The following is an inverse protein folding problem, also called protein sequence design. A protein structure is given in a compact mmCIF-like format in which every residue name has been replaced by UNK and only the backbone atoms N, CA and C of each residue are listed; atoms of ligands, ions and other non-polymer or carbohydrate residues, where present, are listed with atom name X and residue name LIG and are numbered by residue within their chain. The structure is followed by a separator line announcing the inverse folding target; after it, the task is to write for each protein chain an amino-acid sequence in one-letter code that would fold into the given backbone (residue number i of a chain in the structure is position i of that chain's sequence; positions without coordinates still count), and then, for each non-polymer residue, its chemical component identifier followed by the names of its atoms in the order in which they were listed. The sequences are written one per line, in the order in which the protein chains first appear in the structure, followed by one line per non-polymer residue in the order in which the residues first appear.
data_IF_836109763210
#
_entry.id   IF_836109763210
#
_cell.length_a   1.000
_cell.length_b   1.000
_cell.length_c   1.000
_cell.angle_alpha   90.00
_cell.angle_beta   90.00
_cell.angle_gamma   90.00
#
_symmetry.space_group_name_H-M   'P 1'
#
loop_
_entity.id
_entity.type
_entity.pdbx_description
1 polymer ?
#
# COMPACT_ATOMS: atom_id res chain seq x y z
N UNK A 1 18.44 -10.76 -8.63
CA UNK A 1 18.70 -9.31 -8.10
C UNK A 1 17.61 -8.68 -8.73
N UNK A 2 17.63 -8.38 -9.68
CA UNK A 2 16.48 -7.04 -10.53
C UNK A 2 15.16 -8.06 -10.79
N UNK A 3 15.51 -9.28 -11.47
CA UNK A 3 14.04 -10.12 -11.19
C UNK A 3 13.03 -9.61 -9.49
N UNK A 4 13.64 -9.60 -8.85
CA UNK A 4 12.75 -9.57 -7.44
C UNK A 4 12.32 -8.03 -7.11
N UNK A 5 13.11 -7.19 -7.74
CA UNK A 5 12.99 -6.02 -7.50
C UNK A 5 11.29 -5.67 -9.19
N UNK A 6 11.49 -6.23 -10.11
CA UNK A 6 10.47 -5.85 -10.79
C UNK A 6 9.02 -6.51 -10.37
N UNK A 7 9.00 -7.43 -9.60
CA UNK A 7 7.76 -8.78 -8.91
C UNK A 7 7.57 -7.61 -7.80
N UNK A 8 7.98 -7.14 -7.14
CA UNK A 8 8.23 -6.71 -5.40
C UNK A 8 6.72 -4.80 -5.46
N UNK A 9 7.10 -4.33 -6.33
CA UNK A 9 6.39 -3.15 -6.95
C UNK A 9 4.95 -3.01 -6.86
N UNK A 10 4.43 -4.38 -7.97
CA UNK A 10 3.05 -4.59 -7.60
C UNK A 10 3.02 -4.91 -7.06
N UNK A 11 3.07 -5.87 -5.57
CA UNK A 11 2.45 -6.41 -4.53
C UNK A 11 2.20 -5.35 -3.41
N UNK A 12 3.42 -3.79 -3.59
CA UNK A 12 2.76 -2.73 -2.21
C UNK A 12 1.86 -2.63 -2.27
N UNK A 13 0.65 -2.09 -3.37
CA UNK A 13 -0.30 -1.78 -3.74
C UNK A 13 -1.66 -2.85 -3.61
N UNK A 14 -1.30 -4.31 -3.87
CA UNK A 14 -2.49 -5.23 -3.78
C UNK A 14 -3.35 -5.06 -2.78
N UNK A 15 -3.00 -4.69 -1.14
CA UNK A 15 -4.08 -4.67 -0.46
C UNK A 15 -4.94 -3.02 -0.35
N UNK A 16 -4.59 -2.38 -1.35
CA UNK A 16 -5.77 -1.24 -0.90
C UNK A 16 -7.16 -1.79 -1.29
N UNK A 17 -8.23 -1.45 -0.65
CA UNK A 17 -9.59 -1.70 -1.12
C UNK A 17 -10.01 -0.70 -2.04
N UNK A 18 -11.55 -0.41 -2.28
CA UNK A 18 -12.23 0.38 -3.07
C UNK A 18 -11.67 1.99 -2.76
N UNK A 19 -11.27 2.75 -3.71
CA UNK A 19 -10.42 3.84 -3.81
C UNK A 19 -9.63 4.32 -2.71
N UNK A 20 -8.25 3.30 -2.95
CA UNK A 20 -7.33 2.98 -1.93
C UNK A 20 -7.54 3.83 -0.29
N UNK A 21 -6.54 5.21 -0.26
CA UNK A 21 -6.76 5.20 0.79
C UNK A 21 -8.23 5.82 1.74
N UNK A 22 -9.47 6.44 0.65
CA UNK A 22 -10.73 5.84 1.31
C UNK A 22 -11.04 4.38 2.37
N UNK A 23 -10.74 3.67 1.49
CA UNK A 23 -10.84 2.45 2.48
C UNK A 23 -10.26 2.31 3.80
N UNK A 24 -9.04 2.11 3.82
CA UNK A 24 -8.03 2.12 5.06
C UNK A 24 -8.06 3.21 6.03
N UNK A 25 -8.14 4.37 5.42
CA UNK A 25 -8.21 5.86 6.23
C UNK A 25 -9.50 6.20 6.58
N UNK A 26 -10.79 5.77 6.17
CA UNK A 26 -11.98 6.49 6.87
C UNK A 26 -12.87 5.49 6.66
N UNK A 27 -13.18 4.40 6.00
CA UNK A 27 -14.36 3.48 5.94
C UNK A 27 -13.80 2.70 6.73
N UNK A 28 -12.98 1.40 7.32
CA UNK A 28 -12.65 0.68 7.58
C UNK A 28 -12.35 0.92 9.14
N UNK A 29 -11.96 2.08 9.46
CA UNK A 29 -11.84 2.76 11.32
C UNK A 29 -13.17 3.15 11.07
N UNK A 30 -14.06 3.36 10.49
CA UNK A 30 -15.22 3.71 11.00
C UNK A 30 -16.86 2.32 11.35
N UNK A 31 -16.06 1.54 10.59
CA UNK A 31 -17.41 0.48 10.63
C UNK A 31 -16.73 -0.80 11.51
N UNK A 32 -15.04 -0.79 11.49
CA UNK A 32 -14.78 -1.28 12.72
C UNK A 32 -13.25 -0.64 13.50
N UNK A 33 -13.61 0.35 14.06
CA UNK A 33 -12.88 1.32 14.96
C UNK A 33 -11.72 0.62 16.01
N UNK A 34 -11.65 -0.91 16.12
CA UNK A 34 -10.75 -1.58 17.33
C UNK A 34 -10.02 -1.93 16.00
N UNK A 35 -10.11 -1.71 14.98
CA UNK A 35 -9.38 -2.56 13.60
C UNK A 35 -7.89 -1.79 13.55
N UNK A 36 -7.08 -2.11 13.63
CA UNK A 36 -5.37 -2.37 13.55
C UNK A 36 -4.95 -2.29 11.54
N UNK A 37 -5.96 -2.20 10.90
CA UNK A 37 -5.90 -2.75 9.48
C UNK A 37 -4.96 -1.54 8.69
N UNK A 38 -4.37 -2.38 7.93
CA UNK A 38 -3.41 -1.51 6.98
C UNK A 38 -2.97 -2.27 5.98
N UNK A 39 -2.95 -1.77 4.81
CA UNK A 39 -3.21 -2.19 3.55
C UNK A 39 -1.91 -2.66 3.11
N UNK A 40 -0.77 -2.23 3.95
CA UNK A 40 0.24 -2.92 3.90
C UNK A 40 0.35 -4.29 4.58
N UNK A 41 -0.61 -4.70 5.34
CA UNK A 41 -0.69 -5.84 6.37
C UNK A 41 -1.56 -6.94 5.72
N UNK A 42 -2.61 -6.49 4.27
CA UNK A 42 -3.59 -6.77 3.57
C UNK A 42 -2.64 -7.28 2.28
N UNK A 43 -1.64 -6.43 1.70
CA UNK A 43 -0.25 -6.72 0.64
C UNK A 43 0.15 -7.94 0.63
N UNK A 44 1.14 -7.89 2.07
CA UNK A 44 1.38 -9.42 2.23
C UNK A 44 0.27 -10.29 2.34
N UNK A 45 -0.74 -10.38 2.43
CA UNK A 45 -1.45 -11.37 3.09
C UNK A 45 -2.06 -11.22 1.45
N UNK A 46 -2.19 -11.17 0.70
CA UNK A 46 -2.59 -10.68 -0.67
C UNK A 46 -1.51 -11.36 -1.44
N UNK A 47 -0.61 -11.10 -1.28
CA UNK A 47 0.95 -12.05 -1.75
C UNK A 47 1.06 -13.50 -1.69
N UNK A 48 0.82 -13.73 -0.35
CA UNK A 48 0.58 -15.29 0.66
C UNK A 48 -0.62 -16.49 -0.08
N UNK A 49 -1.70 -15.50 0.17
CA UNK A 49 -2.88 -15.71 -1.35
C UNK A 49 -2.32 -16.05 -2.87
N UNK A 50 -1.72 -15.61 -3.32
CA UNK A 50 -1.99 -15.37 -4.80
C UNK A 50 -0.43 -16.49 -4.71
N UNK A 51 0.29 -16.36 -3.97
CA UNK A 51 1.53 -17.69 -4.02
C UNK A 51 0.79 -18.75 -4.06
N UNK A 52 -0.11 -19.23 -2.95
CA UNK A 52 -0.55 -20.23 -2.14
C UNK A 52 -1.55 -20.87 -3.34
N UNK A 53 -2.39 -20.27 -3.97
CA UNK A 53 -3.82 -20.38 -5.14
C UNK A 53 -3.19 -20.70 -6.43
N UNK A 54 -1.93 -20.24 -6.81
CA UNK A 54 -1.50 -20.27 -8.00
C UNK A 54 -0.11 -21.44 -8.26
N UNK A 55 0.38 -21.74 -7.00
CA UNK A 55 1.36 -22.92 -6.92
C UNK A 55 2.59 -22.02 -7.49
N UNK A 56 2.99 -20.90 -6.90
CA UNK A 56 3.97 -20.37 -7.49
C UNK A 56 5.00 -20.43 -7.21
N UNK A 57 5.05 -20.98 -5.81
CA UNK A 57 6.62 -21.59 -5.17
C UNK A 57 7.28 -22.34 -5.72
N UNK A 58 6.89 -23.39 -6.61
CA UNK A 58 7.16 -23.92 -7.38
C UNK A 58 8.19 -23.65 -9.23
N UNK A 59 7.30 -22.20 -9.34
CA UNK A 59 7.90 -21.83 -10.63
C UNK A 59 8.76 -20.93 -10.26
N UNK A 60 9.03 -20.37 -8.85
CA UNK A 60 9.80 -19.22 -8.31
C UNK A 60 10.83 -20.11 -7.69
N UNK A 61 11.47 -20.96 -7.45
CA UNK A 61 12.02 -22.08 -7.04
C UNK A 61 12.79 -22.60 -8.40
N UNK A 62 12.04 -23.14 -9.29
CA UNK A 62 12.57 -23.73 -10.68
C UNK A 62 13.42 -23.00 -11.24
N UNK A 63 12.22 -21.44 -11.67
CA UNK A 63 12.73 -20.98 -12.69
C UNK A 63 13.32 -19.83 -12.45
N UNK A 64 13.30 -19.03 -11.27
CA UNK A 64 14.16 -18.43 -10.43
C UNK A 64 15.22 -18.11 -9.62
N UNK A 65 14.97 -19.41 -8.84
CA UNK A 65 15.65 -20.21 -7.54
C UNK A 65 15.89 -18.97 -6.65
N UNK A 66 14.06 -18.89 -6.09
CA UNK A 66 13.62 -17.93 -5.27
C UNK A 66 13.04 -18.69 -4.27
N UNK A 67 13.38 -18.71 -2.62
CA UNK A 67 12.64 -19.76 -2.05
C UNK A 67 12.28 -18.85 -0.78
N UNK A 68 11.62 -19.41 0.39
CA UNK A 68 11.10 -18.50 1.10
C UNK A 68 11.54 -17.40 2.22
N UNK A 69 12.78 -17.53 2.32
CA UNK A 69 13.77 -16.17 2.60
C UNK A 69 13.21 -15.41 1.84
N UNK A 70 13.21 -15.54 0.24
CA UNK A 70 12.50 -14.48 -0.71
C UNK A 70 11.56 -13.82 -0.28
N UNK A 71 10.05 -14.71 -0.19
CA UNK A 71 9.13 -14.03 0.17
C UNK A 71 8.89 -13.28 1.51
N UNK A 72 9.57 -13.94 2.42
CA UNK A 72 9.94 -13.25 3.57
C UNK A 72 10.55 -11.51 3.63
N UNK A 73 11.79 -11.43 2.75
CA UNK A 73 12.29 -10.49 2.04
C UNK A 73 11.62 -9.68 1.46
N UNK A 74 10.93 -9.83 0.80
CA UNK A 74 9.77 -9.34 0.08
C UNK A 74 8.31 -8.94 1.06
N UNK A 75 8.12 -9.46 1.94
CA UNK A 75 7.15 -9.30 3.22
C UNK A 75 7.48 -8.05 3.38
N UNK A 76 8.77 -8.32 4.16
CA UNK A 76 9.51 -7.16 4.69
C UNK A 76 9.65 -5.96 3.95
N UNK A 77 9.71 -6.21 2.88
CA UNK A 77 9.92 -4.41 2.15
C UNK A 77 8.95 -3.95 1.80
N UNK A 78 7.27 -4.45 2.39
CA UNK A 78 6.09 -3.60 2.40
C UNK A 78 5.93 -3.71 3.44
N UNK A 79 5.76 -4.37 4.58
CA UNK A 79 5.46 -3.78 5.56
C UNK A 79 6.46 -4.19 6.96
N UNK A 80 7.86 -3.69 6.87
CA UNK A 80 8.89 -3.91 7.55
C UNK A 80 9.11 -5.05 8.52
N UNK A 81 9.90 -4.72 9.21
CA UNK A 81 10.68 -6.44 10.10
C UNK A 81 9.23 -6.38 10.83
N UNK A 82 9.11 -8.11 11.33
CA UNK A 82 7.86 -8.93 11.83
C UNK A 82 8.05 -8.27 13.20
N UNK A 83 7.31 -7.56 13.69
CA UNK A 83 7.21 -7.43 15.63
C UNK A 83 7.01 -8.61 15.95
N UNK A 84 7.74 -9.47 16.98
CA UNK A 84 6.91 -10.01 17.69
C UNK A 84 6.32 -9.79 18.95
N UNK A 85 5.23 -10.13 19.04
CA UNK A 85 3.54 -9.35 19.53
C UNK A 85 3.80 -10.23 20.96
N UNK A 86 5.13 -10.75 21.43
CA UNK A 86 5.57 -11.07 22.43
C UNK A 86 6.17 -9.92 23.47
N UNK A 87 7.16 -9.60 22.47
CA UNK A 87 8.42 -8.50 23.03
C UNK A 87 7.91 -7.42 23.63
N UNK A 88 7.54 -7.00 25.02
CA UNK A 88 8.02 -6.01 25.58
C UNK A 88 8.35 -4.74 24.74
N UNK A 89 8.33 -3.69 24.64
CA UNK A 89 9.24 -2.51 23.44
C UNK A 89 9.70 -2.33 23.89
N UNK A 90 11.09 -2.99 24.20
CA UNK A 90 12.23 -2.59 24.45
C UNK A 90 12.70 -1.41 23.29
N UNK A 91 13.09 -0.37 23.45
CA UNK A 91 13.84 0.56 22.51
C UNK A 91 15.32 -0.24 21.59
N UNK A 92 14.74 -0.37 20.21
CA UNK A 92 15.54 -0.67 19.63
C UNK A 92 16.83 -0.08 19.53
N UNK A 93 18.00 -0.77 20.54
CA UNK A 93 19.42 -0.65 19.76
C UNK A 93 19.78 -0.20 18.75
N UNK A 94 20.51 0.57 18.76
CA UNK A 94 20.84 0.80 16.75
C UNK A 94 21.81 -0.30 15.92
N UNK A 95 21.74 -1.47 17.00
CA UNK A 95 23.06 -2.27 16.55
C UNK A 95 21.83 -4.25 16.45
N UNK A 96 20.82 -4.22 16.61
CA UNK A 96 20.49 -5.38 16.32
C UNK A 96 19.61 -4.96 15.07
N UNK A 97 19.98 -6.33 14.20
CA UNK A 97 19.25 -6.37 12.84
C UNK A 97 18.03 -7.21 12.90
N UNK A 98 17.03 -6.87 12.59
CA UNK A 98 15.40 -7.54 12.87
C UNK A 98 15.18 -7.75 11.81
N UNK A 99 15.72 -7.73 10.24
CA UNK A 99 15.25 -8.33 9.59
C UNK A 99 15.41 -10.12 9.10
N UNK A 100 15.00 -11.22 8.43
CA UNK A 100 14.94 -12.31 8.37
C UNK A 100 15.32 -12.35 6.66
N UNK A 101 14.86 -11.92 6.07
CA UNK A 101 15.02 -12.15 4.28
C UNK A 101 16.36 -11.91 3.94
N UNK A 102 17.02 -10.66 4.72
CA UNK A 102 18.17 -10.78 4.24
C UNK A 102 19.21 -10.56 5.34
N UNK A 103 20.45 -10.92 5.08
CA UNK A 103 21.59 -10.30 5.94
C UNK A 103 21.85 -8.73 5.94
N UNK A 104 22.42 -8.55 7.31
CA UNK A 104 22.82 -6.33 7.56
C UNK A 104 23.78 -6.20 6.67
N UNK A 105 24.33 -6.79 6.31
CA UNK A 105 25.26 -7.07 4.64
C UNK A 105 24.49 -6.74 3.42
N UNK A 106 23.24 -6.53 3.01
CA UNK A 106 22.20 -5.99 2.38
C UNK A 106 21.19 -5.37 2.83
N UNK A 107 21.30 -4.64 4.09
CA UNK A 107 20.53 -3.31 4.65
C UNK A 107 20.06 -2.25 3.89
N UNK A 108 20.79 -2.05 2.61
CA UNK A 108 20.39 -1.00 1.45
C UNK A 108 19.26 -0.90 0.65
N UNK A 109 19.23 -2.91 0.51
CA UNK A 109 17.39 -2.62 -0.06
C UNK A 109 16.57 -2.69 0.14
N UNK A 110 16.40 -2.47 1.94
CA UNK A 110 14.91 -2.67 2.40
C UNK A 110 14.80 -0.77 2.36
N UNK A 111 15.76 -0.21 1.80
CA UNK A 111 15.37 1.22 1.30
C UNK A 111 15.23 1.55 0.37
N UNK A 112 15.00 0.88 -0.84
CA UNK A 112 14.48 0.92 -2.01
C UNK A 112 13.33 0.93 -1.87
N UNK A 113 12.52 -0.16 -1.64
CA UNK A 113 10.92 -0.34 -1.98
C UNK A 113 9.67 0.83 -1.12
N UNK A 114 9.83 0.69 0.21
CA UNK A 114 9.08 1.49 1.00
C UNK A 114 10.12 1.93 2.29
N UNK A 115 11.04 2.72 2.19
CA UNK A 115 12.04 3.47 2.77
C UNK A 115 11.68 3.98 4.50
N UNK A 116 10.99 3.50 5.46
CA UNK A 116 10.52 3.58 6.62
C UNK A 116 11.44 5.05 7.21
N UNK A 117 13.20 4.88 7.01
CA UNK A 117 13.76 5.76 7.97
C UNK A 117 13.80 6.95 7.24
N UNK A 118 13.58 6.87 6.30
CA UNK A 118 13.83 8.27 5.17
C UNK A 118 12.99 9.18 4.87
N UNK A 119 11.61 8.02 3.85
CA UNK A 119 10.30 8.14 3.22
C UNK A 119 10.93 8.87 1.86
N UNK A 120 12.42 7.94 1.47
CA UNK A 120 12.78 8.41 -0.02
C UNK A 120 13.03 7.21 -0.58
N UNK A 121 11.97 6.58 -1.52
CA UNK A 121 11.80 5.38 -2.68
C UNK A 121 11.27 5.48 -3.56
N UNK A 122 11.42 4.08 -4.24
CA UNK A 122 10.59 4.39 -5.36
C UNK A 122 9.00 4.18 -6.12
N UNK A 123 8.42 4.16 -4.37
CA UNK A 123 6.66 4.55 -4.23
C UNK A 123 6.51 5.65 -4.79
N UNK A 124 6.86 6.63 -4.07
CA UNK A 124 7.00 8.02 -4.21
C UNK A 124 7.32 8.49 -5.73
N UNK A 125 8.61 7.81 -6.01
CA UNK A 125 8.99 8.33 -7.28
C UNK A 125 7.92 8.20 -8.54
N UNK A 126 7.19 7.05 -8.52
CA UNK A 126 6.66 6.73 -9.73
C UNK A 126 5.42 7.45 -9.56
N UNK A 127 4.48 7.85 -8.67
CA UNK A 127 3.36 8.06 -7.84
C UNK A 127 3.85 9.79 -8.20
N UNK A 128 4.39 10.31 -7.69
CA UNK A 128 4.86 11.93 -8.30
C UNK A 128 4.57 12.16 -9.46
N UNK A 129 5.67 11.10 -10.49
CA UNK A 129 5.66 11.32 -11.70
C UNK A 129 4.44 11.10 -12.37
N UNK A 130 3.79 10.22 -12.05
CA UNK A 130 2.26 9.20 -12.57
C UNK A 130 0.84 10.45 -12.22
N UNK A 131 1.30 11.37 -10.86
CA UNK A 131 0.59 12.04 -10.72
C UNK A 131 0.33 13.62 -11.49
N UNK A 132 1.84 14.38 -11.20
CA UNK A 132 1.76 15.41 -11.84
C UNK A 132 1.38 15.24 -13.54
N UNK A 133 1.64 13.78 -14.32
CA UNK A 133 1.11 13.77 -15.53
C UNK A 133 -0.21 14.05 -15.15
N UNK A 134 -1.03 12.98 -14.82
CA UNK A 134 -2.60 13.34 -14.58
C UNK A 134 -3.25 14.29 -14.46
N UNK A 135 -2.66 14.67 -13.05
CA UNK A 135 -3.08 16.15 -12.48
C UNK A 135 -2.56 17.41 -13.92
N UNK A 136 -1.68 17.29 -14.47
CA UNK A 136 -1.21 18.42 -15.19
C UNK A 136 -0.45 19.41 -13.87
N UNK A 137 0.32 19.34 -13.03
CA UNK A 137 1.15 19.68 -12.01
C UNK A 137 2.88 19.39 -12.41
N UNK A 138 3.66 20.39 -12.16
CA UNK A 138 4.96 20.15 -12.78
C UNK A 138 5.92 19.31 -11.82
N UNK A 139 6.03 18.26 -12.04
CA UNK A 139 7.49 17.33 -10.85
C UNK A 139 8.68 18.21 -10.61
N UNK A 140 8.87 18.61 -10.38
CA UNK A 140 10.34 18.81 -10.19
C UNK A 140 11.57 18.65 -9.73
N UNK A 141 10.97 17.05 -9.41
CA UNK A 141 12.42 15.96 -8.78
C UNK A 141 12.74 15.28 -9.89
N UNK A 142 13.83 15.26 -10.10
CA UNK A 142 15.04 15.22 -11.64
C UNK A 142 15.39 13.46 -10.72
N UNK A 143 14.43 12.29 -10.91
CA UNK A 143 14.44 11.31 -10.76
C UNK A 143 16.00 10.56 -11.71
N UNK A 144 16.25 10.67 -13.39
CA UNK A 144 17.10 10.28 -13.74
C UNK A 144 18.40 10.96 -13.32
N UNK A 145 18.80 12.07 -12.77
CA UNK A 145 19.84 12.73 -12.12
C UNK A 145 20.18 12.56 -10.51
N UNK A 146 18.96 11.90 -9.88
CA UNK A 146 19.12 11.40 -8.66
C UNK A 146 19.94 9.87 -8.67
N UNK A 147 19.41 8.74 -9.79
CA UNK A 147 19.79 7.53 -10.22
C UNK A 147 21.56 7.34 -10.57
N UNK A 148 22.00 8.96 -10.83
CA UNK A 148 22.83 9.13 -11.63
C UNK A 148 24.11 9.08 -10.18
N UNK A 149 23.60 9.53 -9.08
CA UNK A 149 24.69 10.17 -7.73
C UNK A 149 24.26 9.09 -6.77
N UNK A 150 23.26 8.46 -7.15
CA UNK A 150 23.39 7.18 -6.05
C UNK A 150 24.49 6.36 -5.81
N UNK A 151 24.70 5.84 -4.55
CA UNK A 151 25.85 5.21 -4.03
C UNK A 151 25.13 4.02 -2.75
N UNK A 152 25.69 3.22 -2.81
CA UNK A 152 25.45 2.34 -1.81
C UNK A 152 26.91 2.48 -0.49
N UNK A 153 26.93 2.95 0.25
CA UNK A 153 28.39 3.63 1.08
C UNK A 153 28.04 3.08 2.23
N UNK A 154 28.88 2.69 3.58
CA UNK A 154 28.80 2.50 5.20
C UNK A 154 28.64 3.77 5.47
N UNK A 155 27.69 3.58 6.59
CA UNK A 155 27.24 4.27 7.43
C UNK A 155 27.08 4.27 8.72
N UNK A 156 27.47 4.66 9.52
CA UNK A 156 27.51 3.78 11.22
C UNK A 156 27.67 1.91 11.41
N UNK A 157 28.35 1.77 10.43
CA UNK A 157 28.87 0.29 10.40
C UNK A 157 27.54 -0.84 9.67
N UNK A 158 26.85 0.33 8.50
CA UNK A 158 25.56 -0.45 7.90
C UNK A 158 25.72 0.19 6.60
N UNK A 159 25.69 -0.68 5.43
CA UNK A 159 25.55 -0.01 4.28
C UNK A 159 23.77 0.75 3.88
N UNK A 160 23.87 2.04 3.49
CA UNK A 160 22.85 2.60 3.38
C UNK A 160 23.06 3.59 2.18
N UNK A 161 21.71 3.57 1.22
CA UNK A 161 22.09 4.52 0.09
C UNK A 161 21.83 5.73 0.42
N UNK A 162 23.09 6.45 0.02
CA UNK A 162 23.30 7.46 0.01
C UNK A 162 23.64 8.24 -1.33
N UNK A 163 23.06 9.79 -1.15
CA UNK A 163 23.16 10.44 -2.59
C UNK A 163 24.25 11.63 -2.98
N UNK A 164 24.60 12.22 -3.71
CA UNK A 164 26.13 12.64 -3.62
C UNK A 164 25.40 14.44 -2.65
N UNK A 165 26.50 14.97 -2.19
CA UNK A 165 26.24 16.33 -1.30
C UNK A 165 25.34 17.43 -2.04
N UNK A 166 25.75 17.69 -3.21
CA UNK A 166 25.48 18.82 -4.20
C UNK A 166 23.58 18.04 -4.84
N UNK A 167 23.41 17.09 -4.75
CA UNK A 167 21.91 16.73 -4.97
C UNK A 167 20.75 16.96 -4.07
N UNK A 168 21.68 17.51 -3.27
CA UNK A 168 20.73 18.34 -1.92
C UNK A 168 19.57 19.33 -2.31
N UNK A 169 19.56 19.72 -3.13
CA UNK A 169 18.63 20.75 -3.71
C UNK A 169 17.56 19.80 -4.28
N UNK A 170 18.22 18.45 -5.54
CA UNK A 170 16.96 17.96 -5.56
C UNK A 170 16.08 17.28 -4.80
N UNK A 171 16.68 16.86 -3.46
CA UNK A 171 15.85 15.95 -2.54
C UNK A 171 14.87 17.15 -1.67
N UNK A 172 15.20 18.27 -1.70
CA UNK A 172 14.44 19.81 -1.37
C UNK A 172 12.98 19.59 -2.09
N UNK A 173 13.59 19.68 -3.73
CA UNK A 173 12.19 19.40 -4.82
C UNK A 173 11.05 18.36 -4.92
N UNK A 174 11.80 16.92 -4.02
CA UNK A 174 10.96 15.98 -4.01
C UNK A 174 10.40 16.14 -2.72
N UNK A 175 10.33 16.63 -1.93
CA UNK A 175 9.89 17.09 -0.66
C UNK A 175 8.62 18.76 -1.18
N UNK A 176 9.00 18.84 -1.84
CA UNK A 176 8.29 20.24 -1.98
C UNK A 176 7.20 19.91 -3.22
N UNK A 177 7.25 18.77 -4.26
CA UNK A 177 6.79 18.11 -5.11
C UNK A 177 5.55 17.54 -3.99
N UNK A 178 6.09 16.56 -3.33
CA UNK A 178 5.02 15.71 -2.19
C UNK A 178 4.28 17.12 -1.60
N UNK A 179 4.70 18.09 -1.31
CA UNK A 179 3.63 19.36 -0.36
C UNK A 179 2.67 19.33 -1.11
N UNK A 180 3.56 19.78 -2.40
CA UNK A 180 2.54 20.41 -3.34
C UNK A 180 1.08 19.76 -3.98
N UNK A 181 1.74 18.15 -4.44
CA UNK A 181 0.35 16.94 -4.65
C UNK A 181 -0.63 17.14 -3.33
N UNK A 182 0.07 16.52 -2.02
CA UNK A 182 -1.12 16.84 -1.43
C UNK A 182 -2.01 18.22 -0.85
N UNK A 183 -1.59 19.19 -1.50
CA UNK A 183 -2.33 20.89 -1.18
C UNK A 183 -2.93 21.03 -2.00
N UNK A 184 -2.59 20.01 -3.12
CA UNK A 184 -3.54 20.73 -3.99
C UNK A 184 -4.24 19.48 -4.54
N UNK A 185 -4.15 18.02 -4.59
CA UNK A 185 -4.88 17.41 -5.14
C UNK A 185 -5.29 16.47 -3.81
N UNK A 186 -4.23 15.48 -3.33
CA UNK A 186 -4.87 14.85 -2.24
C UNK A 186 -5.51 15.09 -1.28
N UNK A 187 -5.91 16.60 -0.86
CA UNK A 187 -6.38 16.93 0.00
C UNK A 187 -7.01 18.23 -0.35
N UNK A 188 -7.52 18.23 -1.70
CA UNK A 188 -8.28 18.89 -2.62
C UNK A 188 -10.06 18.73 -1.80
N UNK A 189 -10.29 20.51 -1.03
CA UNK A 189 -11.54 19.75 -0.50
C UNK A 189 -12.75 19.39 -1.15
N UNK A 190 -12.88 19.42 -2.13
CA UNK A 190 -14.23 18.82 -3.05
C UNK A 190 -13.95 17.36 -3.63
N UNK A 191 -12.26 16.84 -3.45
CA UNK A 191 -11.81 15.09 -3.34
C UNK A 191 -12.66 14.74 -1.55
N UNK A 192 -12.12 15.97 -0.90
CA UNK A 192 -12.33 14.97 0.68
C UNK A 192 -13.68 14.79 0.81
N UNK A 193 -14.61 16.10 -0.09
CA UNK A 193 -15.93 15.50 0.44
C UNK A 193 -16.86 14.44 -0.07
N UNK A 194 -16.15 14.31 -1.49
CA UNK A 194 -16.72 13.23 -2.21
C UNK A 194 -16.60 12.00 -1.57
N UNK A 195 -15.18 12.30 -1.32
CA UNK A 195 -14.36 10.96 -0.80
C UNK A 195 -15.17 10.27 0.70
N UNK A 196 -15.45 11.78 1.56
CA UNK A 196 -16.78 11.37 2.90
C UNK A 196 -18.51 11.10 2.56
N UNK A 197 -18.95 11.76 1.22
CA UNK A 197 -20.06 10.70 1.25
C UNK A 197 -19.99 9.39 0.30
N UNK A 198 -18.90 9.06 -0.48
CA UNK A 198 -18.40 7.56 -0.48
C UNK A 198 -18.65 7.16 0.50
N UNK A 199 -17.69 7.50 1.66
CA UNK A 199 -17.75 6.32 2.84
C UNK A 199 -19.29 6.75 3.61
N UNK A 200 -19.60 7.72 3.56
CA UNK A 200 -21.53 7.01 4.25
C UNK A 200 -21.67 6.35 3.38
N UNK A 201 -22.10 6.29 1.97
CA UNK A 201 -22.40 5.69 1.26
C UNK A 201 -22.12 4.12 1.35
N UNK A 202 -20.71 3.50 1.53
CA UNK A 202 -20.21 2.46 2.13
C UNK A 202 -20.21 1.91 3.56
N UNK A 203 -20.60 3.06 4.39
CA UNK A 203 -20.85 2.67 5.66
C UNK A 203 -22.50 2.17 6.04
N UNK A 204 -23.44 2.25 5.13
CA UNK A 204 -24.57 2.30 5.13
C UNK A 204 -25.26 0.84 4.36
N UNK A 205 -24.17 0.64 3.47
CA UNK A 205 -24.24 -0.32 2.52
C UNK A 205 -23.43 -1.76 3.41
N UNK A 206 -22.91 -1.28 4.46
CA UNK A 206 -21.69 -2.63 4.97
C UNK A 206 -22.56 -3.97 4.96
N UNK A 207 -23.60 -3.92 5.72
CA UNK A 207 -24.49 -4.60 6.57
C UNK A 207 -25.31 -5.24 5.10
N UNK A 208 -25.39 -4.82 4.00
CA UNK A 208 -26.60 -5.01 2.85
C UNK A 208 -26.07 -5.76 1.94
N UNK A 209 -24.80 -5.30 1.28
CA UNK A 209 -23.69 -5.62 0.10
C UNK A 209 -22.61 -6.77 0.66
N UNK A 210 -23.35 -8.04 0.61
CA UNK A 210 -22.16 -9.21 0.98
C UNK A 210 -21.65 -9.75 -0.31
N UNK A 211 -20.08 -9.63 -0.32
CA UNK A 211 -19.66 -10.60 -0.54
C UNK A 211 -19.22 -11.83 -0.49
N UNK A 212 -19.15 -12.12 -1.70
CA UNK A 212 -18.73 -13.92 -1.77
C UNK A 212 -17.28 -14.11 -1.51
N UNK A 213 -16.69 -14.63 -0.74
CA UNK A 213 -15.87 -15.43 -0.05
C UNK A 213 -14.72 -16.58 -0.45
N UNK A 214 -14.17 -16.90 0.45
CA UNK A 214 -13.76 -18.56 0.09
C UNK A 214 -15.24 -19.72 0.42
N UNK A 215 -15.31 -20.95 -0.19
CA UNK A 215 -16.11 -21.72 0.57
C UNK A 215 -17.42 -21.57 -0.39
N UNK A 216 -17.90 -20.00 -0.78
CA UNK A 216 -18.55 -19.37 -0.96
C UNK A 216 -19.48 -18.94 -0.14
N UNK A 217 -19.13 -18.78 1.39
CA UNK A 217 -19.39 -17.94 2.35
C UNK A 217 -19.73 -16.66 2.19
N UNK A 218 -20.56 -15.94 2.37
CA UNK A 218 -20.84 -14.80 2.22
C UNK A 218 -20.40 -13.29 3.10
N UNK A 219 -19.67 -12.96 3.00
CA UNK A 219 -19.37 -12.08 4.27
C UNK A 219 -19.20 -9.91 3.87
N UNK A 220 -19.40 -9.44 5.39
CA UNK A 220 -19.65 -7.76 5.11
C UNK A 220 -18.13 -7.65 3.74
N UNK A 221 -18.60 -5.84 3.64
CA UNK A 221 -17.31 -4.95 2.97
C UNK A 221 -16.20 -5.15 4.20
N UNK A 222 -16.74 -4.84 5.61
CA UNK A 222 -15.47 -4.62 6.38
C UNK A 222 -15.30 -5.99 6.94
N UNK A 223 -15.09 -7.10 6.67
CA UNK A 223 -15.17 -8.53 6.88
C UNK A 223 -14.18 -9.30 6.12
N UNK A 224 -14.53 -8.21 4.60
CA UNK A 224 -14.14 -9.02 3.10
C UNK A 224 -12.19 -9.15 3.47
N UNK A 225 -12.00 -8.20 4.39
CA UNK A 225 -10.31 -7.64 4.76
C UNK A 225 -9.99 -9.14 5.68
N UNK A 226 -10.71 -9.73 6.23
CA UNK A 226 -10.44 -11.10 7.08
C UNK A 226 -10.23 -12.18 5.99
N UNK A 227 -11.02 -12.33 5.04
CA UNK A 227 -10.78 -13.49 3.28
C UNK A 227 -10.11 -12.85 1.90
N UNK A 228 -9.14 -13.42 2.13
CA UNK A 228 -8.23 -12.85 0.84
C UNK A 228 -9.08 -13.36 -0.77
N UNK A 229 -9.81 -14.37 -0.29
CA UNK A 229 -11.18 -14.54 -1.47
C UNK A 229 -11.91 -13.48 -1.80
N UNK A 230 -12.67 -13.03 -0.46
CA UNK A 230 -13.94 -12.13 -0.49
C UNK A 230 -12.96 -10.69 -1.21
N UNK A 231 -11.74 -10.48 -0.62
CA UNK A 231 -10.81 -8.91 -1.08
C UNK A 231 -10.47 -8.80 -2.43
N UNK A 232 -10.15 -10.13 -3.04
CA UNK A 232 -9.89 -10.04 -4.51
C UNK A 232 -11.33 -9.32 -4.81
N UNK A 233 -12.05 -9.70 -5.30
CA UNK A 233 -13.94 -9.08 -5.59
C UNK A 233 -14.07 -8.06 -5.02
N UNK A 234 -13.72 -7.07 -4.18
CA UNK A 234 -14.02 -6.36 -3.50
C UNK A 234 -12.80 -4.77 -4.23
N UNK A 235 -13.39 -4.21 -5.27
CA UNK A 235 -12.88 -3.20 -6.00
C UNK A 235 -13.96 -2.01 -6.29
N UNK A 236 -13.73 -0.95 -6.72
CA UNK A 236 -14.15 0.39 -6.69
C UNK A 236 -15.66 0.20 -7.59
N UNK A 237 -15.81 -1.47 -8.50
CA UNK A 237 -17.21 -1.39 -8.96
C UNK A 237 -17.87 -1.45 -7.87
N UNK A 238 -17.92 -1.78 -5.96
CA UNK A 238 -18.67 -1.57 -5.02
C UNK A 238 -19.83 -0.37 -5.07
N UNK A 239 -19.42 0.42 -5.72
CA UNK A 239 -20.28 2.07 -5.68
C UNK A 239 -21.04 1.67 -7.00
N UNK A 240 -21.28 1.02 -7.83
CA UNK A 240 -21.69 0.63 -9.28
C UNK A 240 -22.68 -0.70 -8.61
N UNK A 241 -22.41 -1.67 -7.96
CA UNK A 241 -23.18 -2.65 -7.34
C UNK A 241 -24.23 -2.02 -6.60
N UNK A 242 -24.07 -1.08 -5.37
CA UNK A 242 -24.74 -0.51 -4.71
C UNK A 242 -26.08 0.87 -5.89
N UNK A 243 -25.30 1.50 -6.85
CA UNK A 243 -26.19 1.64 -7.67
C UNK A 243 -27.07 0.95 -8.58
N UNK A 244 -26.83 -0.05 -8.76
CA UNK A 244 -27.61 -1.48 -9.61
C UNK A 244 -28.26 -2.62 -8.82
N UNK A 245 -28.39 -2.23 -7.40
CA UNK A 245 -28.75 -3.09 -6.75
C UNK A 245 -30.38 -3.57 -7.01
N UNK A 246 -31.14 -4.03 -6.91
CA UNK A 246 -32.57 -4.37 -6.74
C UNK A 246 -32.89 -4.37 -5.26
N UNK A 247 -31.57 -4.62 -4.16
CA UNK A 247 -32.18 -4.59 -2.58
C UNK A 247 -32.90 -3.38 -2.56
N UNK A 248 -33.88 -2.89 -1.12
CA UNK A 248 -34.14 -1.77 -1.39
C UNK A 248 -33.47 -1.09 0.06
N UNK A 249 -32.93 -2.37 1.16
CA UNK A 249 -31.63 -1.51 2.00
C UNK A 249 -30.72 -0.58 1.04
N UNK A 250 -30.29 -1.01 0.05
CA UNK A 250 -28.92 -0.15 -0.93
C UNK A 250 -29.51 0.82 -1.76
N UNK A 251 -30.75 0.98 -2.12
CA UNK A 251 -31.47 2.02 -2.99
C UNK A 251 -32.01 3.05 -1.82
N UNK A 252 -32.22 2.66 -1.08
CA UNK A 252 -31.86 4.11 0.72
C UNK A 252 -30.77 3.88 0.55
N UNK A 253 -29.34 3.82 0.34
CA UNK A 253 -28.62 4.80 0.76
C UNK A 253 -28.16 5.40 -0.29
N UNK A 254 -28.57 5.41 -1.35
CA UNK A 254 -28.45 6.23 -2.73
C UNK A 254 -29.26 7.87 -2.23
N UNK A 255 -30.68 7.34 -1.33
CA UNK A 255 -31.63 8.50 -1.36
C UNK A 255 -31.18 9.36 -0.07
N UNK A 256 -30.52 8.78 1.15
CA UNK A 256 -29.83 9.27 2.21
C UNK A 256 -29.04 9.93 1.91
N UNK A 257 -27.71 9.64 0.76
CA UNK A 257 -26.81 10.71 0.21
C UNK A 257 -27.15 11.71 -0.62
N UNK A 258 -27.11 12.63 -0.28
CA UNK A 258 -28.07 13.93 -0.45
C UNK A 258 -27.21 14.14 -1.84
N UNK A 259 -25.84 13.77 -2.43
CA UNK A 259 -25.17 14.24 -3.51
C UNK A 259 -24.21 13.26 -4.23
N UNK A 260 -25.15 11.78 -4.37
CA UNK A 260 -24.38 10.75 -5.43
C UNK A 260 -26.03 10.49 -6.62
N UNK A 261 -26.75 11.40 -6.12
CA UNK A 261 -27.37 11.35 -7.42
C UNK A 261 -27.73 12.85 -7.99
N UNK A 262 -26.20 13.11 -8.89
CA UNK A 262 -27.24 14.08 -9.73
C UNK A 262 -26.12 13.55 -11.35
#
# INVERSE_FOLDING_TARGET
MFVMYGHTCPFITAGHGPFSHLFDGKFIPKVFPESKWKHEDASVRMLRHLIKENDLMKVMEKDYRLDENDVIFIEELIVGPAKNADETPTTPTRHDWEYKGRPESKSFLYEIIANKGTGIDVDKWDYFARDCHHLGIPNSFDLRRYMTFVRVIEVDGRLQICTRDKEVTNIYEMFHTRSMLHRRAYQHKTSNIIEEMITEALVAANDHLLIPGKDGEKVKMSEAIKDPVAFTRLTDQVLQQIQLSDDPNLQQVLHSSHGLSN
#
